data_IF_695845874058
#
_entry.id   IF_695845874058
#
_cell.length_a   1.000
_cell.length_b   1.000
_cell.length_c   1.000
_cell.angle_alpha   90.00
_cell.angle_beta   90.00
_cell.angle_gamma   90.00
#
_symmetry.space_group_name_H-M   'P 1'
#
loop_
_entity.id
_entity.type
_entity.pdbx_description
1 polymer ?
#
# COMPACT_ATOMS: atom_id res chain seq x y z
N UNK A 1 -39.31 46.43 -48.06
CA UNK A 1 -39.21 45.29 -47.34
C UNK A 1 -37.84 44.42 -47.14
N UNK A 2 -36.72 44.82 -46.59
CA UNK A 2 -35.40 44.72 -46.93
C UNK A 2 -35.16 44.61 -45.36
N UNK A 3 -35.06 42.90 -45.31
CA UNK A 3 -33.94 42.56 -43.87
C UNK A 3 -33.96 42.87 -42.79
N UNK A 4 -34.86 42.90 -41.94
CA UNK A 4 -34.58 42.68 -40.41
C UNK A 4 -33.59 42.14 -39.90
N UNK A 5 -32.73 40.93 -40.86
CA UNK A 5 -31.91 40.24 -40.85
C UNK A 5 -30.53 40.69 -40.47
N UNK A 6 -30.28 41.85 -41.21
CA UNK A 6 -28.55 42.18 -41.95
C UNK A 6 -28.31 42.89 -40.36
N UNK A 7 -29.08 43.39 -40.07
CA UNK A 7 -28.78 44.39 -38.47
C UNK A 7 -28.78 43.15 -37.58
N UNK A 8 -29.35 42.55 -37.14
CA UNK A 8 -29.54 41.47 -36.26
C UNK A 8 -27.55 41.10 -36.06
N UNK A 9 -27.32 40.33 -36.99
CA UNK A 9 -25.42 39.97 -37.22
C UNK A 9 -25.01 40.76 -36.93
N UNK A 10 -25.16 41.81 -37.41
CA UNK A 10 -23.31 43.16 -36.91
C UNK A 10 -23.94 43.00 -35.62
N UNK A 11 -25.07 43.20 -35.11
CA UNK A 11 -25.39 43.45 -33.37
C UNK A 11 -25.05 42.53 -32.61
N UNK A 12 -24.37 41.18 -33.19
CA UNK A 12 -24.61 39.82 -32.58
C UNK A 12 -22.84 39.82 -32.65
N UNK A 13 -22.33 40.15 -33.73
CA UNK A 13 -20.73 39.98 -34.59
C UNK A 13 -20.06 39.93 -33.06
N UNK A 14 -20.09 41.07 -32.57
CA UNK A 14 -19.00 41.49 -31.43
C UNK A 14 -19.22 40.76 -30.20
N UNK A 15 -20.29 40.24 -29.47
CA UNK A 15 -21.14 39.39 -28.41
C UNK A 15 -20.16 38.04 -29.10
N UNK A 16 -20.53 37.58 -30.09
CA UNK A 16 -20.24 36.19 -30.36
C UNK A 16 -18.53 36.43 -30.56
N UNK A 17 -17.70 36.83 -31.04
CA UNK A 17 -16.10 36.63 -31.20
C UNK A 17 -15.88 36.93 -29.40
N UNK A 18 -16.43 37.72 -28.59
CA UNK A 18 -16.33 37.44 -27.13
C UNK A 18 -16.46 36.22 -26.19
N UNK A 19 -17.48 35.50 -27.12
CA UNK A 19 -17.81 34.10 -26.61
C UNK A 19 -17.05 33.55 -27.39
N UNK A 20 -16.74 33.52 -28.27
CA UNK A 20 -15.67 32.70 -29.21
C UNK A 20 -14.20 32.59 -28.67
N UNK A 21 -13.66 33.95 -28.18
CA UNK A 21 -12.70 34.01 -27.40
C UNK A 21 -12.52 33.30 -26.06
N UNK A 22 -13.63 32.96 -25.18
CA UNK A 22 -14.07 33.16 -24.13
C UNK A 22 -14.03 31.02 -24.31
N UNK A 23 -14.28 30.43 -25.08
CA UNK A 23 -14.39 28.99 -25.67
C UNK A 23 -13.28 28.14 -26.51
N UNK A 24 -12.77 29.30 -27.55
CA UNK A 24 -11.61 28.31 -28.89
C UNK A 24 -10.53 28.48 -27.63
N UNK A 25 -9.97 29.09 -26.45
CA UNK A 25 -8.74 27.62 -25.64
C UNK A 25 -8.48 26.95 -24.97
N UNK A 26 -9.92 26.52 -24.87
CA UNK A 26 -10.22 25.03 -24.45
C UNK A 26 -9.58 23.90 -25.21
N UNK A 27 -9.55 24.35 -26.92
CA UNK A 27 -9.50 23.22 -27.98
C UNK A 27 -7.79 23.86 -28.46
N UNK A 28 -7.48 25.56 -28.04
CA UNK A 28 -6.02 25.52 -28.68
C UNK A 28 -4.85 25.38 -27.60
N UNK A 29 -4.13 24.67 -27.09
CA UNK A 29 -3.33 25.10 -25.94
C UNK A 29 -1.95 25.54 -26.93
N UNK A 30 -1.36 26.61 -26.24
CA UNK A 30 -0.21 27.07 -26.64
C UNK A 30 0.49 27.48 -25.04
N UNK A 31 1.44 26.65 -24.44
CA UNK A 31 1.47 27.01 -23.21
C UNK A 31 2.76 26.23 -23.28
N UNK A 32 3.07 26.47 -22.05
CA UNK A 32 3.90 25.77 -21.20
C UNK A 32 3.81 24.42 -19.98
N UNK A 33 4.33 23.21 -20.14
CA UNK A 33 3.67 22.42 -18.82
C UNK A 33 5.42 22.35 -17.97
N UNK A 34 5.14 22.08 -16.40
CA UNK A 34 5.96 21.85 -16.01
C UNK A 34 5.39 20.63 -15.01
N UNK A 35 5.97 19.67 -15.65
CA UNK A 35 5.75 18.23 -14.42
C UNK A 35 7.03 18.11 -13.39
N UNK A 36 6.94 18.38 -12.19
CA UNK A 36 7.50 18.22 -11.20
C UNK A 36 7.20 16.57 -10.67
N UNK A 37 8.28 15.64 -10.38
CA UNK A 37 8.11 14.20 -9.91
C UNK A 37 8.83 14.34 -8.87
N UNK A 38 8.63 13.26 -8.21
CA UNK A 38 9.46 13.01 -6.64
C UNK A 38 9.16 11.89 -6.91
N UNK A 39 10.42 10.95 -6.37
CA UNK A 39 10.37 9.80 -6.39
C UNK A 39 9.97 8.72 -7.55
N UNK A 40 10.05 10.01 -8.69
CA UNK A 40 9.58 9.07 -10.42
C UNK A 40 7.99 9.57 -10.65
N UNK A 41 6.83 9.91 -9.40
CA UNK A 41 5.72 10.08 -9.31
C UNK A 41 5.65 11.41 -9.98
N UNK A 42 4.32 11.72 -10.46
CA UNK A 42 4.15 13.35 -11.08
C UNK A 42 3.66 13.78 -10.12
N UNK A 43 3.76 14.59 -8.89
CA UNK A 43 3.01 14.95 -7.85
C UNK A 43 2.60 16.51 -8.06
N UNK A 44 2.96 17.34 -9.19
CA UNK A 44 2.24 18.70 -9.69
C UNK A 44 2.86 18.55 -11.47
N UNK A 45 1.53 18.86 -11.58
CA UNK A 45 1.50 19.25 -13.53
C UNK A 45 0.44 20.49 -13.65
N UNK A 46 1.29 21.20 -14.14
CA UNK A 46 1.28 22.67 -14.13
C UNK A 46 1.09 22.77 -15.59
N UNK A 47 0.28 23.29 -16.11
CA UNK A 47 0.09 23.65 -17.58
C UNK A 47 -0.52 25.15 -17.66
N UNK A 48 0.19 26.29 -18.11
CA UNK A 48 0.22 27.75 -18.15
C UNK A 48 -0.14 27.76 -19.93
N UNK A 49 -1.19 28.08 -19.96
CA UNK A 49 -1.84 28.41 -21.44
C UNK A 49 -1.79 29.78 -21.43
N UNK A 50 -0.76 30.16 -21.87
CA UNK A 50 -0.85 31.92 -21.81
C UNK A 50 -1.52 32.75 -23.03
N UNK A 51 -1.63 31.96 -24.38
CA UNK A 51 -2.62 32.06 -25.35
C UNK A 51 -3.92 32.31 -25.02
N UNK A 52 -4.43 31.06 -23.86
CA UNK A 52 -5.92 31.21 -23.24
C UNK A 52 -5.76 31.95 -22.21
N UNK A 53 -5.14 32.72 -21.56
CA UNK A 53 -4.89 33.97 -20.48
C UNK A 53 -4.73 34.96 -21.65
N UNK A 54 -4.27 35.26 -22.36
CA UNK A 54 -3.96 36.44 -23.16
C UNK A 54 -5.78 36.50 -23.82
N UNK A 55 -6.66 35.50 -24.78
CA UNK A 55 -7.73 35.32 -25.22
C UNK A 55 -9.21 36.06 -23.88
N UNK A 56 -8.79 35.62 -22.99
CA UNK A 56 -9.83 35.90 -21.56
C UNK A 56 -9.45 37.31 -21.38
N UNK A 57 -8.54 37.81 -20.85
CA UNK A 57 -8.41 39.38 -20.74
C UNK A 57 -9.10 39.80 -22.00
N UNK A 58 -8.86 39.90 -23.14
CA UNK A 58 -9.50 40.44 -24.28
C UNK A 58 -10.94 40.32 -24.29
N UNK A 59 -11.42 38.88 -24.15
CA UNK A 59 -12.72 39.00 -23.94
C UNK A 59 -13.59 39.66 -22.92
N UNK A 60 -12.78 39.58 -21.83
CA UNK A 60 -13.38 40.32 -20.80
C UNK A 60 -13.56 41.97 -21.10
N UNK A 61 -11.87 42.44 -21.55
CA UNK A 61 -11.71 43.80 -21.79
C UNK A 61 -13.34 44.39 -22.83
N UNK A 62 -13.42 43.22 -23.86
CA UNK A 62 -14.62 43.71 -24.65
C UNK A 62 -15.80 43.90 -24.16
N UNK A 63 -16.09 42.75 -23.06
CA UNK A 63 -17.63 42.55 -22.82
C UNK A 63 -17.39 43.66 -21.74
N UNK A 64 -16.71 44.33 -21.18
CA UNK A 64 -16.78 45.34 -20.10
C UNK A 64 -16.85 46.52 -21.08
N UNK A 65 -16.73 46.67 -21.85
CA UNK A 65 -16.11 47.64 -22.73
C UNK A 65 -17.72 48.13 -23.64
N UNK A 66 -18.38 46.65 -24.06
CA UNK A 66 -19.81 46.52 -24.13
C UNK A 66 -20.66 47.11 -23.71
N UNK A 67 -20.97 46.58 -22.04
CA UNK A 67 -21.91 46.85 -21.25
C UNK A 67 -21.77 48.14 -20.84
N UNK A 68 -20.12 48.85 -20.71
CA UNK A 68 -20.13 50.46 -20.86
C UNK A 68 -20.92 51.46 -21.73
N UNK A 69 -20.69 50.73 -22.88
CA UNK A 69 -21.66 51.50 -24.08
C UNK A 69 -23.15 51.21 -24.65
N UNK A 70 -23.77 50.32 -23.71
CA UNK A 70 -24.68 49.95 -24.25
C UNK A 70 -25.94 50.39 -23.31
N UNK A 71 -26.21 50.83 -24.83
CA UNK A 71 -27.34 52.06 -24.30
C UNK A 71 -26.97 53.62 -23.69
N UNK A 72 -25.34 54.14 -23.91
CA UNK A 72 -24.56 55.52 -23.73
C UNK A 72 -25.42 55.89 -24.84
N UNK A 73 -25.14 57.75 -24.95
CA UNK A 73 -25.18 58.64 -26.20
C UNK A 73 -24.41 58.78 -26.94
N UNK A 74 -25.56 58.23 -28.44
CA UNK A 74 -24.57 58.17 -30.01
C UNK A 74 -24.03 56.63 -29.51
N UNK A 75 -24.33 55.47 -28.88
CA UNK A 75 -24.41 54.00 -29.38
C UNK A 75 -25.91 53.38 -29.86
N UNK A 76 -25.87 52.39 -30.52
CA UNK A 76 -27.18 51.58 -30.61
C UNK A 76 -27.70 51.62 -28.96
N UNK A 77 -28.84 51.56 -29.53
CA UNK A 77 -30.40 51.65 -28.16
C UNK A 77 -30.01 50.07 -27.97
N UNK A 78 -30.28 50.28 -26.47
CA UNK A 78 -30.36 48.83 -25.67
C UNK A 78 -30.96 47.78 -25.60
N UNK A 79 -30.25 46.95 -26.61
CA UNK A 79 -30.71 45.13 -26.99
C UNK A 79 -30.42 44.20 -25.69
N UNK A 80 -31.68 43.55 -25.04
CA UNK A 80 -31.51 42.38 -24.23
C UNK A 80 -30.44 41.61 -24.88
N UNK A 81 -31.22 40.91 -26.04
CA UNK A 81 -30.63 39.68 -26.50
C UNK A 81 -28.98 39.82 -26.63
N UNK A 82 -28.32 41.19 -27.19
CA UNK A 82 -26.99 41.47 -26.81
C UNK A 82 -26.14 41.39 -25.64
N UNK A 83 -27.30 42.12 -24.59
CA UNK A 83 -26.85 42.24 -23.40
C UNK A 83 -26.17 40.80 -22.35
N UNK A 84 -27.13 40.23 -22.85
CA UNK A 84 -27.58 38.79 -22.30
C UNK A 84 -26.14 37.96 -22.92
N UNK A 85 -25.87 37.74 -24.10
CA UNK A 85 -24.91 37.71 -24.68
C UNK A 85 -23.59 38.18 -23.89
N UNK A 86 -23.19 39.11 -23.86
CA UNK A 86 -22.11 39.80 -23.18
C UNK A 86 -22.30 39.75 -21.68
N UNK A 87 -23.14 39.73 -21.12
CA UNK A 87 -23.41 38.83 -19.75
C UNK A 87 -23.07 37.73 -19.75
N UNK A 88 -23.13 36.64 -20.80
CA UNK A 88 -22.98 35.35 -19.94
C UNK A 88 -21.31 35.36 -20.91
N UNK A 89 -20.82 35.96 -21.39
CA UNK A 89 -19.30 35.71 -21.46
C UNK A 89 -18.12 36.17 -20.81
N UNK A 90 -18.62 36.76 -19.61
CA UNK A 90 -17.76 37.14 -18.76
C UNK A 90 -17.75 35.87 -17.59
N UNK A 91 -18.58 35.16 -17.29
CA UNK A 91 -18.27 34.06 -16.36
C UNK A 91 -17.25 33.16 -17.60
N UNK A 92 -17.64 32.68 -18.17
CA UNK A 92 -17.16 32.28 -19.48
C UNK A 92 -14.98 32.24 -19.41
N UNK A 93 -15.19 33.67 -19.74
CA UNK A 93 -13.34 34.30 -19.55
C UNK A 93 -13.51 34.20 -18.16
N UNK A 94 -13.52 34.39 -17.89
CA UNK A 94 -13.13 34.05 -16.11
C UNK A 94 -12.83 32.93 -15.66
N UNK A 95 -13.44 31.64 -16.19
CA UNK A 95 -13.75 30.43 -16.24
C UNK A 95 -12.30 30.24 -16.83
N UNK A 96 -12.17 30.54 -18.06
CA UNK A 96 -11.13 30.00 -18.69
C UNK A 96 -9.57 30.57 -18.36
N UNK A 97 -10.13 31.94 -17.52
CA UNK A 97 -8.74 32.53 -17.02
C UNK A 97 -8.32 31.65 -15.90
N UNK A 98 -9.05 31.07 -15.03
CA UNK A 98 -8.77 29.98 -14.19
C UNK A 98 -8.22 28.77 -14.78
N UNK A 99 -8.87 28.24 -15.47
CA UNK A 99 -8.27 26.62 -15.86
C UNK A 99 -6.99 27.06 -16.71
N UNK A 100 -7.03 28.63 -17.69
CA UNK A 100 -5.42 28.85 -18.24
C UNK A 100 -4.02 28.69 -17.37
N UNK A 101 -4.62 29.59 -16.31
CA UNK A 101 -3.38 29.74 -14.84
C UNK A 101 -3.12 28.48 -14.23
N UNK A 102 -3.98 27.57 -14.58
CA UNK A 102 -3.67 26.32 -13.70
C UNK A 102 -4.43 25.93 -12.10
N UNK A 103 -5.35 27.38 -12.08
CA UNK A 103 -6.41 26.94 -11.12
C UNK A 103 -6.62 26.06 -10.59
N UNK A 104 -7.68 25.38 -11.82
CA UNK A 104 -7.95 24.16 -11.75
C UNK A 104 -8.03 23.55 -13.25
N UNK A 105 -8.59 21.71 -13.09
CA UNK A 105 -8.24 21.38 -14.56
C UNK A 105 -9.37 20.65 -14.68
N UNK A 106 -9.90 20.29 -16.00
CA UNK A 106 -10.94 20.02 -16.37
C UNK A 106 -11.33 18.56 -15.47
N UNK A 107 -10.78 17.96 -15.53
CA UNK A 107 -10.49 16.84 -14.50
C UNK A 107 -10.95 16.89 -13.20
N UNK A 108 -10.60 17.65 -12.54
CA UNK A 108 -10.51 17.97 -11.12
C UNK A 108 -12.40 18.56 -10.86
N UNK A 109 -12.96 18.96 -11.94
CA UNK A 109 -14.30 19.72 -12.05
C UNK A 109 -15.09 18.61 -12.45
N UNK A 110 -15.00 17.86 -13.17
CA UNK A 110 -15.40 16.38 -13.58
C UNK A 110 -15.30 15.46 -12.24
N UNK A 111 -14.35 15.51 -11.58
CA UNK A 111 -14.61 14.86 -10.06
C UNK A 111 -14.93 15.14 -9.29
N UNK A 112 -15.05 16.76 -9.37
CA UNK A 112 -16.18 17.27 -8.50
C UNK A 112 -17.35 17.51 -8.79
N UNK A 113 -18.14 17.53 -9.71
CA UNK A 113 -19.04 17.38 -10.12
C UNK A 113 -19.88 16.04 -10.06
N UNK A 114 -19.11 14.74 -10.54
CA UNK A 114 -19.63 13.55 -11.19
C UNK A 114 -19.01 12.60 -10.43
N UNK A 115 -18.38 13.26 -9.43
CA UNK A 115 -17.39 12.31 -8.37
C UNK A 115 -16.01 11.49 -9.13
N UNK A 116 -15.50 10.91 -9.07
CA UNK A 116 -14.20 10.14 -9.29
C UNK A 116 -15.11 8.77 -10.37
N UNK A 117 -14.62 8.06 -11.56
CA UNK A 117 -14.90 7.06 -12.11
C UNK A 117 -14.72 5.87 -11.74
N UNK A 118 -15.80 5.02 -11.21
CA UNK A 118 -15.76 3.66 -10.74
C UNK A 118 -14.54 3.19 -10.91
N UNK A 119 -13.59 2.47 -9.70
CA UNK A 119 -12.11 1.67 -9.58
C UNK A 119 -12.88 0.60 -10.67
N UNK A 120 -11.31 0.08 -11.16
CA UNK A 120 -11.69 -1.30 -12.18
C UNK A 120 -11.87 -2.29 -10.99
N UNK A 121 -12.70 -3.58 -11.03
CA UNK A 121 -13.37 -4.32 -10.16
C UNK A 121 -11.75 -4.99 -9.98
N UNK A 122 -11.79 -5.88 -8.76
CA UNK A 122 -10.66 -6.50 -8.27
C UNK A 122 -10.17 -7.53 -8.80
N UNK A 123 -9.14 -8.28 -9.23
CA UNK A 123 -9.03 -9.22 -10.01
C UNK A 123 -9.36 -10.59 -9.46
N UNK A 124 -9.12 -10.61 -7.96
CA UNK A 124 -8.81 -11.44 -7.19
C UNK A 124 -10.16 -12.66 -7.58
N UNK A 125 -9.53 -14.06 -7.93
CA UNK A 125 -10.43 -14.89 -8.07
C UNK A 125 -10.55 -15.99 -7.26
N UNK A 126 -10.25 -16.12 -6.13
CA UNK A 126 -10.27 -16.89 -4.87
C UNK A 126 -8.52 -17.61 -5.09
N UNK A 127 -8.46 -18.26 -4.07
CA UNK A 127 -6.92 -19.09 -3.57
C UNK A 127 -6.59 -20.26 -4.61
N UNK A 128 -5.46 -19.83 -4.86
CA UNK A 128 -5.00 -20.91 -5.67
C UNK A 128 -4.74 -22.25 -4.96
N UNK A 129 -5.29 -23.49 -5.67
CA UNK A 129 -5.22 -25.03 -5.59
C UNK A 129 -4.10 -25.07 -4.40
N UNK A 130 -3.28 -24.94 -4.75
CA UNK A 130 -1.90 -25.23 -4.05
C UNK A 130 -1.65 -24.15 -2.75
N UNK A 131 -1.84 -23.13 -2.92
CA UNK A 131 -2.17 -22.45 -1.46
C UNK A 131 -3.04 -22.84 -0.11
N UNK A 132 -4.20 -23.36 -1.35
CA UNK A 132 -5.74 -23.77 -0.24
C UNK A 132 -5.18 -24.96 0.46
N UNK A 133 -4.31 -26.29 -0.28
CA UNK A 133 -3.60 -27.83 0.12
C UNK A 133 -2.82 -26.91 1.29
N UNK A 134 -1.85 -26.36 0.88
CA UNK A 134 -0.75 -25.66 1.74
C UNK A 134 -1.29 -25.12 3.09
N UNK A 135 -2.12 -24.34 2.87
CA UNK A 135 -2.97 -23.91 4.32
C UNK A 135 -3.55 -24.95 4.90
N UNK A 136 -4.60 -25.86 4.13
CA UNK A 136 -5.00 -27.04 4.75
C UNK A 136 -4.24 -28.17 5.19
N UNK A 137 -2.89 -28.46 5.24
CA UNK A 137 -2.13 -29.40 5.60
C UNK A 137 -1.19 -28.50 6.49
N UNK A 138 -0.79 -27.30 6.69
CA UNK A 138 -0.60 -26.58 7.79
C UNK A 138 -1.41 -26.73 9.08
N UNK A 139 -2.53 -26.53 8.36
CA UNK A 139 -3.42 -26.61 10.02
C UNK A 139 -3.85 -27.41 10.44
N UNK A 140 -3.45 -28.96 9.84
CA UNK A 140 -4.08 -30.10 10.79
C UNK A 140 -2.83 -30.57 11.28
N UNK A 141 -1.29 -29.58 11.38
CA UNK A 141 -0.70 -30.39 12.17
C UNK A 141 0.12 -29.30 13.21
N UNK A 142 -0.72 -28.51 12.79
CA UNK A 142 -0.52 -27.16 13.84
C UNK A 142 -1.03 -27.52 15.25
N UNK A 143 -0.22 -27.04 16.65
CA UNK A 143 -1.52 -27.23 17.75
C UNK A 143 -2.15 -25.84 18.13
N UNK A 144 -3.00 -25.49 18.82
CA UNK A 144 -4.18 -25.09 19.21
C UNK A 144 -3.80 -23.26 19.22
N UNK A 145 -2.35 -22.87 19.85
CA UNK A 145 -1.47 -21.88 20.03
C UNK A 145 -1.56 -21.56 18.69
N UNK A 146 -0.67 -22.03 17.57
CA UNK A 146 0.16 -21.53 16.31
C UNK A 146 -1.39 -21.38 15.38
N UNK A 147 -2.61 -22.19 15.59
CA UNK A 147 -3.30 -21.98 14.84
C UNK A 147 -4.14 -20.63 15.34
N UNK A 148 -4.62 -20.43 16.60
CA UNK A 148 -4.88 -19.25 16.90
C UNK A 148 -3.87 -17.89 16.43
N UNK A 149 -2.95 -17.90 16.60
CA UNK A 149 -2.01 -16.75 16.32
C UNK A 149 -2.21 -16.70 15.07
N UNK A 150 -2.13 -17.53 13.71
CA UNK A 150 -2.20 -17.51 12.40
C UNK A 150 -3.81 -16.85 12.08
N UNK A 151 -5.07 -16.84 13.11
CA UNK A 151 -5.96 -16.77 12.68
C UNK A 151 -6.33 -15.35 13.32
N UNK A 152 -5.57 -14.53 13.96
CA UNK A 152 -5.17 -13.41 14.63
C UNK A 152 -4.53 -12.41 13.70
N UNK A 153 -3.12 -13.51 13.76
CA UNK A 153 -2.40 -12.77 12.09
C UNK A 153 -3.36 -11.87 11.19
N UNK A 154 -4.00 -13.16 10.40
CA UNK A 154 -4.99 -12.89 9.03
C UNK A 154 -5.93 -11.91 9.77
N UNK A 155 -6.92 -11.55 10.87
CA UNK A 155 -7.46 -10.59 10.89
C UNK A 155 -6.98 -9.81 11.11
N UNK A 156 -5.76 -9.26 11.58
CA UNK A 156 -5.18 -8.18 11.78
C UNK A 156 -4.64 -7.54 10.08
N UNK A 157 -4.53 -8.12 9.45
CA UNK A 157 -4.16 -7.52 7.98
C UNK A 157 -5.14 -7.14 7.24
N UNK A 158 -6.31 -8.08 7.68
CA UNK A 158 -7.73 -7.70 6.95
C UNK A 158 -7.63 -6.75 7.70
N UNK A 159 -7.64 -6.62 9.12
CA UNK A 159 -8.41 -4.88 9.39
C UNK A 159 -7.33 -3.71 8.98
N UNK A 160 -6.13 -4.32 8.37
CA UNK A 160 -5.30 -3.21 7.90
C UNK A 160 -5.78 -2.61 6.71
N UNK A 161 -6.10 -3.49 5.81
CA UNK A 161 -6.15 -3.61 4.74
C UNK A 161 -8.27 -2.86 4.58
N UNK A 162 -8.71 -3.09 5.29
CA UNK A 162 -9.56 -2.35 5.27
C UNK A 162 -10.14 -1.36 5.77
N UNK A 163 -9.07 -0.45 6.54
CA UNK A 163 -8.85 0.50 7.78
C UNK A 163 -8.50 1.46 6.37
N UNK A 164 -7.35 1.13 5.72
CA UNK A 164 -6.83 1.58 5.16
C UNK A 164 -7.28 2.17 4.06
N UNK A 165 -8.46 0.93 3.10
CA UNK A 165 -9.03 1.05 1.85
C UNK A 165 -10.43 2.38 2.51
N UNK A 166 -10.72 2.44 3.55
CA UNK A 166 -12.02 2.73 3.65
C UNK A 166 -12.23 4.04 4.03
N UNK A 167 -10.37 4.84 4.78
CA UNK A 167 -10.31 5.65 4.77
C UNK A 167 -9.62 6.37 3.39
N UNK A 168 -9.45 5.96 2.49
CA UNK A 168 -8.72 5.99 1.71
C UNK A 168 -10.02 6.24 0.28
N UNK A 169 -11.11 5.42 0.67
CA UNK A 169 -12.54 5.74 0.12
C UNK A 169 -13.47 6.67 0.44
N UNK A 170 -13.20 6.66 1.68
CA UNK A 170 -13.74 8.04 2.50
C UNK A 170 -13.27 9.52 1.95
N UNK A 171 -12.18 9.42 1.48
CA UNK A 171 -11.16 10.44 1.58
C UNK A 171 -11.35 11.09 -0.24
N UNK A 172 -11.44 10.17 -1.18
CA UNK A 172 -10.91 10.27 -2.69
C UNK A 172 -12.22 9.90 -3.30
N UNK A 173 -13.62 9.06 -2.41
CA UNK A 173 -14.91 8.64 -3.09
C UNK A 173 -16.00 8.69 -2.20
N UNK A 174 -16.16 9.47 -1.31
CA UNK A 174 -17.15 9.98 -0.53
C UNK A 174 -17.20 8.87 0.10
N UNK A 175 -16.59 7.94 0.51
CA UNK A 175 -17.30 6.92 1.49
C UNK A 175 -17.65 5.94 0.38
N UNK A 176 -18.08 6.20 -0.48
CA UNK A 176 -18.15 4.63 -1.90
C UNK A 176 -17.22 3.86 -1.41
N UNK A 177 -17.47 2.72 -1.92
CA UNK A 177 -16.79 1.22 -2.30
C UNK A 177 -16.17 1.08 -0.16
N UNK A 178 -16.91 1.42 0.69
CA UNK A 178 -16.45 0.89 1.73
C UNK A 178 -16.38 -0.55 1.90
N UNK A 179 -15.38 -1.36 2.38
CA UNK A 179 -15.25 -2.63 2.85
C UNK A 179 -16.11 -2.85 4.46
N UNK A 180 -17.08 -4.06 3.98
CA UNK A 180 -17.91 -4.14 5.41
C UNK A 180 -16.77 -4.25 6.52
N UNK A 181 -17.56 -5.25 7.84
CA UNK A 181 -16.77 -5.58 8.95
C UNK A 181 -16.51 -6.52 8.90
N UNK A 182 -15.48 -7.79 8.59
CA UNK A 182 -15.46 -8.46 9.27
C UNK A 182 -16.01 -9.02 10.16
N UNK A 183 -16.97 -10.42 10.51
CA UNK A 183 -17.02 -10.62 12.22
C UNK A 183 -16.13 -11.30 12.78
N UNK A 184 -15.50 -11.05 14.18
CA UNK A 184 -14.82 -11.90 15.33
C UNK A 184 -14.82 -13.10 15.48
N UNK A 185 -14.59 -14.00 15.22
CA UNK A 185 -14.81 -15.53 15.84
C UNK A 185 -15.07 -15.94 16.84
N UNK A 186 -15.60 -16.66 17.25
CA UNK A 186 -16.12 -16.98 18.58
C UNK A 186 -14.64 -17.66 19.70
N UNK A 187 -13.97 -18.14 18.78
CA UNK A 187 -12.90 -18.75 19.81
C UNK A 187 -11.42 -17.62 20.26
N UNK A 188 -11.99 -16.37 19.72
CA UNK A 188 -11.04 -15.27 19.66
C UNK A 188 -11.36 -14.60 21.45
N UNK A 189 -10.13 -14.77 22.32
CA UNK A 189 -10.78 -14.41 23.87
C UNK A 189 -10.63 -12.82 23.94
N UNK A 190 -10.59 -12.14 24.65
CA UNK A 190 -10.69 -10.91 24.73
C UNK A 190 -9.11 -10.07 24.45
N UNK A 191 -7.77 -10.57 24.83
CA UNK A 191 -6.69 -10.67 24.20
C UNK A 191 -6.38 -10.34 22.27
N UNK A 192 -6.72 -10.94 22.11
CA UNK A 192 -6.75 -11.28 20.27
C UNK A 192 -7.70 -9.67 19.95
N UNK A 193 -9.23 -10.01 20.21
CA UNK A 193 -10.11 -8.62 20.51
C UNK A 193 -9.12 -7.56 20.63
N UNK A 194 -8.44 -6.90 21.92
CA UNK A 194 -7.59 -6.03 22.01
C UNK A 194 -7.33 -5.67 21.55
N UNK A 195 -5.90 -6.48 20.75
CA UNK A 195 -5.38 -6.42 19.47
C UNK A 195 -5.62 -5.94 18.68
N UNK A 196 -6.78 -6.38 17.49
CA UNK A 196 -7.35 -6.43 16.93
C UNK A 196 -8.30 -4.24 17.19
N UNK A 197 -8.63 -4.33 18.17
CA UNK A 197 -9.05 -3.32 18.13
C UNK A 197 -8.19 -2.18 18.61
N UNK A 198 -6.50 -2.26 19.33
CA UNK A 198 -5.85 -1.24 19.10
C UNK A 198 -5.85 -0.90 18.19
N UNK A 199 -5.35 -1.65 16.83
CA UNK A 199 -5.07 -1.65 15.62
C UNK A 199 -5.64 -1.08 14.62
N UNK A 200 -6.81 -0.63 14.85
CA UNK A 200 -8.07 -0.57 14.11
C UNK A 200 -7.51 1.61 14.84
N UNK A 201 -7.89 1.40 16.17
CA UNK A 201 -7.80 3.10 16.54
C UNK A 201 -6.09 3.59 15.89
N UNK A 202 -5.12 2.62 15.98
CA UNK A 202 -3.89 2.75 15.61
C UNK A 202 -3.92 3.90 14.52
N UNK A 203 -4.91 2.98 13.47
CA UNK A 203 -4.87 3.31 11.76
C UNK A 203 -5.36 4.30 11.42
N UNK A 204 -6.58 4.28 12.57
CA UNK A 204 -7.50 5.48 12.85
C UNK A 204 -7.19 7.33 12.71
N UNK A 205 -5.64 6.84 12.97
CA UNK A 205 -4.84 8.47 13.31
C UNK A 205 -4.03 8.67 12.04
N UNK A 206 -3.99 7.52 11.28
CA UNK A 206 -2.91 7.55 9.16
C UNK A 206 -3.81 8.73 8.51
N UNK A 207 -3.37 9.95 8.29
CA UNK A 207 -4.01 10.38 7.54
C UNK A 207 -4.14 9.53 6.11
N UNK A 208 -5.33 9.88 5.03
CA UNK A 208 -5.25 9.43 4.27
C UNK A 208 -4.23 9.57 3.21
N UNK A 209 -4.12 8.74 1.84
CA UNK A 209 -3.05 9.08 1.03
C UNK A 209 -3.58 10.27 0.05
N UNK A 210 -3.00 10.64 -1.08
CA UNK A 210 -3.57 11.76 -1.64
C UNK A 210 -4.50 10.40 -2.87
N UNK A 211 -4.77 11.26 -3.32
CA UNK A 211 -5.74 10.94 -4.15
C UNK A 211 -5.23 10.56 -5.78
N UNK A 212 -4.15 10.24 -6.30
CA UNK A 212 -3.48 9.62 -7.59
C UNK A 212 -4.18 8.53 -8.55
N UNK A 213 -4.22 7.84 -9.29
CA UNK A 213 -4.18 6.94 -9.51
C UNK A 213 -3.63 5.65 -9.83
N UNK A 214 -2.10 5.73 -8.94
CA UNK A 214 -1.31 4.42 -8.07
C UNK A 214 -2.28 4.55 -6.92
N UNK A 215 -2.29 5.31 -6.28
CA UNK A 215 -2.99 5.38 -4.65
C UNK A 215 -4.68 4.31 -4.60
N UNK A 216 -5.19 4.85 -6.17
CA UNK A 216 -6.66 4.25 -6.20
C UNK A 216 -6.14 2.98 -7.01
N UNK A 217 -5.36 2.30 -7.63
CA UNK A 217 -4.84 0.88 -7.71
C UNK A 217 -4.22 0.10 -6.60
N UNK A 218 -3.87 0.92 -5.33
CA UNK A 218 -3.11 0.47 -4.32
C UNK A 218 -4.22 -0.14 -3.23
N UNK A 219 -4.45 0.99 -2.87
CA UNK A 219 -5.78 1.85 -1.78
C UNK A 219 -7.23 0.86 -1.81
N UNK A 220 -7.67 0.77 -3.31
CA UNK A 220 -9.16 0.60 -3.92
C UNK A 220 -8.81 -1.09 -4.11
N UNK A 221 -7.93 -1.12 -5.40
CA UNK A 221 -8.19 -2.67 -5.91
C UNK A 221 -7.75 -3.52 -5.41
N UNK A 222 -5.81 -3.17 -4.97
CA UNK A 222 -4.87 -4.19 -4.52
C UNK A 222 -5.35 -4.35 -2.64
N UNK A 223 -5.72 -3.65 -1.99
CA UNK A 223 -5.94 -3.70 -0.78
C UNK A 223 -7.43 -4.62 -0.15
N UNK A 224 -8.40 -4.42 -1.63
CA UNK A 224 -9.74 -5.02 -1.46
C UNK A 224 -9.09 -6.47 -2.04
N UNK A 225 -8.36 -6.57 -3.26
CA UNK A 225 -7.98 -8.23 -3.28
C UNK A 225 -7.25 -9.06 -2.14
N UNK A 226 -6.22 -7.95 -1.67
CA UNK A 226 -5.49 -8.76 -0.41
C UNK A 226 -6.80 -8.90 0.81
N UNK A 227 -7.42 -8.27 0.84
CA UNK A 227 -8.83 -8.57 1.99
C UNK A 227 -9.30 -9.90 1.85
N UNK A 228 -9.82 -9.64 0.29
CA UNK A 228 -10.41 -11.11 -0.45
C UNK A 228 -9.52 -12.63 0.22
N UNK A 229 -8.34 -12.26 -0.42
CA UNK A 229 -7.18 -13.72 -0.23
C UNK A 229 -7.08 -13.52 1.11
N UNK A 230 -6.62 -13.09 2.10
CA UNK A 230 -6.85 -13.35 3.93
C UNK A 230 -8.52 -14.01 4.08
N UNK A 231 -9.56 -13.16 3.77
CA UNK A 231 -10.91 -13.74 4.25
C UNK A 231 -10.91 -15.05 3.59
N UNK A 232 -10.41 -15.82 2.72
CA UNK A 232 -10.63 -17.14 1.95
C UNK A 232 -9.65 -17.80 3.05
N UNK A 233 -8.17 -17.51 3.22
CA UNK A 233 -7.36 -18.02 4.37
C UNK A 233 -7.88 -18.31 5.78
N UNK A 234 -8.59 -16.96 6.26
CA UNK A 234 -9.14 -17.01 7.77
C UNK A 234 -10.48 -18.13 7.07
N UNK A 235 -11.39 -18.48 6.63
CA UNK A 235 -11.99 -19.53 6.38
C UNK A 235 -11.32 -20.69 6.39
N UNK A 236 -10.18 -21.01 5.97
CA UNK A 236 -9.88 -22.14 6.14
C UNK A 236 -8.91 -22.58 7.47
N UNK A 237 -8.56 -21.38 8.32
CA UNK A 237 -8.19 -21.82 9.61
C UNK A 237 -9.36 -21.81 10.68
N UNK A 238 -9.85 -21.18 10.28
CA UNK A 238 -11.63 -21.12 11.42
C UNK A 238 -11.85 -22.13 11.14
N UNK A 239 -11.97 -22.92 10.10
CA UNK A 239 -12.49 -24.42 9.93
C UNK A 239 -12.03 -25.41 10.67
N UNK A 240 -10.81 -25.32 10.18
CA UNK A 240 -10.06 -25.86 10.60
C UNK A 240 -9.53 -26.17 12.22
N UNK A 241 -9.66 -24.51 13.00
CA UNK A 241 -9.82 -24.64 14.22
C UNK A 241 -10.75 -25.19 15.00
N UNK A 242 -11.77 -24.84 14.79
CA UNK A 242 -13.34 -25.09 15.18
C UNK A 242 -13.29 -26.75 15.27
N UNK A 243 -13.17 -27.38 14.09
CA UNK A 243 -12.98 -29.08 13.69
C UNK A 243 -12.17 -29.55 14.58
N UNK A 244 -11.17 -29.35 15.32
CA UNK A 244 -10.04 -29.69 16.06
C UNK A 244 -10.54 -29.75 17.67
N UNK A 245 -10.99 -28.20 18.08
CA UNK A 245 -10.56 -27.55 18.87
C UNK A 245 -12.09 -26.97 19.44
N UNK A 246 -12.81 -27.04 18.99
CA UNK A 246 -14.44 -26.41 19.38
C UNK A 246 -14.15 -24.66 19.19
N UNK A 247 -15.18 -24.33 19.87
CA UNK A 247 -14.96 -22.67 19.58
C UNK A 247 -14.50 -22.17 21.46
N UNK A 248 -13.47 -22.81 21.99
CA UNK A 248 -13.01 -22.15 23.12
C UNK A 248 -12.29 -21.60 22.68
N UNK A 249 -11.72 -20.60 23.63
CA UNK A 249 -10.49 -19.67 23.28
C UNK A 249 -9.32 -20.72 23.64
N UNK A 250 -8.42 -20.34 22.57
CA UNK A 250 -6.73 -20.96 22.98
C UNK A 250 -6.48 -20.52 24.42
N UNK A 251 -5.93 -21.48 25.28
CA UNK A 251 -5.37 -21.75 26.66
C UNK A 251 -4.07 -20.61 25.98
N UNK A 252 -4.24 -19.43 27.11
CA UNK A 252 -2.55 -19.05 26.67
C UNK A 252 -1.23 -20.18 27.44
N UNK A 253 -0.62 -20.47 26.17
CA UNK A 253 0.50 -21.47 26.58
C UNK A 253 1.56 -20.37 26.83
N UNK A 254 2.19 -20.05 28.39
CA UNK A 254 3.44 -20.09 28.48
C UNK A 254 4.14 -21.22 28.48
N UNK A 255 5.02 -20.97 27.09
CA UNK A 255 6.14 -21.67 27.54
C UNK A 255 6.99 -21.80 28.42
N UNK A 256 7.09 -22.99 29.50
CA UNK A 256 7.48 -23.43 30.61
C UNK A 256 9.35 -24.16 30.67
N UNK A 257 9.60 -24.22 29.03
CA UNK A 257 11.17 -24.20 28.97
C UNK A 257 11.78 -23.26 28.28
N UNK A 258 13.18 -23.52 28.68
CA UNK A 258 13.79 -22.34 27.95
C UNK A 258 13.66 -22.61 26.53
N UNK A 259 13.79 -21.58 25.12
CA UNK A 259 14.10 -21.82 24.19
C UNK A 259 15.07 -22.45 23.85
N UNK A 260 14.73 -23.44 22.56
CA UNK A 260 15.66 -24.26 22.43
C UNK A 260 16.12 -24.75 20.75
N UNK A 261 17.17 -24.83 21.01
CA UNK A 261 16.87 -24.96 19.33
C UNK A 261 17.37 -26.55 18.22
N UNK A 262 16.32 -26.63 17.67
CA UNK A 262 16.09 -27.68 17.25
C UNK A 262 15.92 -28.16 15.77
N UNK A 263 16.92 -29.17 15.30
CA UNK A 263 17.05 -29.60 14.02
C UNK A 263 17.97 -28.97 13.09
N UNK A 264 19.60 -27.91 13.78
CA UNK A 264 20.29 -27.70 13.62
C UNK A 264 22.15 -28.57 13.63
N UNK A 265 22.25 -29.44 12.91
CA UNK A 265 22.90 -30.49 13.36
C UNK A 265 24.45 -29.31 13.71
N UNK A 266 24.59 -28.36 13.78
CA UNK A 266 26.15 -27.97 14.58
C UNK A 266 25.57 -26.33 15.11
N UNK A 267 26.58 -26.28 15.79
CA UNK A 267 27.10 -25.22 16.81
C UNK A 267 27.17 -24.20 16.12
N UNK A 268 27.03 -22.59 16.37
CA UNK A 268 28.21 -21.68 16.06
C UNK A 268 29.48 -22.02 16.74
N UNK A 269 30.37 -21.63 16.14
CA UNK A 269 32.17 -21.64 16.51
C UNK A 269 32.26 -23.19 15.81
N UNK A 270 31.62 -24.08 15.51
CA UNK A 270 32.11 -25.25 15.13
C UNK A 270 33.26 -25.05 13.98
N UNK A 271 34.03 -26.18 13.91
CA UNK A 271 35.09 -25.85 12.38
C UNK A 271 34.27 -25.99 11.26
N UNK A 272 34.73 -25.86 10.43
CA UNK A 272 34.23 -25.80 8.79
C UNK A 272 34.14 -27.44 8.35
N UNK A 273 35.32 -28.52 9.49
CA UNK A 273 35.48 -29.85 9.11
C UNK A 273 33.96 -30.43 9.77
N UNK A 274 33.88 -30.21 11.20
CA UNK A 274 32.97 -29.98 12.19
C UNK A 274 31.21 -30.18 11.31
N UNK A 275 31.33 -29.20 10.90
CA UNK A 275 30.14 -28.69 10.02
C UNK A 275 29.86 -29.42 8.30
N UNK A 276 30.83 -29.89 7.70
CA UNK A 276 31.23 -30.36 6.70
C UNK A 276 30.61 -32.24 7.02
N UNK A 277 31.24 -32.71 8.03
CA UNK A 277 30.85 -34.06 8.73
C UNK A 277 29.30 -33.86 8.98
N UNK A 278 28.90 -33.19 10.19
CA UNK A 278 27.52 -32.95 10.49
C UNK A 278 26.27 -33.02 9.44
N UNK A 279 27.07 -32.53 8.00
CA UNK A 279 25.99 -32.41 6.94
C UNK A 279 26.11 -33.56 5.95
N UNK A 280 27.51 -34.14 6.57
CA UNK A 280 27.12 -35.26 5.23
C UNK A 280 27.86 -34.76 4.02
N UNK A 281 28.23 -33.52 3.78
CA UNK A 281 28.78 -32.95 2.65
C UNK A 281 30.18 -33.07 2.30
N UNK A 282 30.94 -33.19 1.35
CA UNK A 282 32.07 -32.28 1.15
C UNK A 282 32.68 -31.24 0.32
N UNK A 283 31.71 -30.34 0.10
CA UNK A 283 31.39 -29.16 -0.66
C UNK A 283 32.09 -28.13 -0.07
N UNK A 284 32.82 -27.58 -1.26
CA UNK A 284 33.90 -26.29 -0.33
C UNK A 284 32.94 -25.17 -0.11
N UNK A 285 33.54 -24.40 0.75
CA UNK A 285 33.50 -23.22 0.97
C UNK A 285 33.34 -22.37 -0.13
N UNK A 286 32.01 -21.67 -0.31
CA UNK A 286 32.08 -20.59 -1.21
C UNK A 286 32.47 -19.01 -1.18
N UNK A 287 32.43 -18.42 -2.18
CA UNK A 287 33.00 -16.70 -1.76
C UNK A 287 31.45 -16.53 -1.91
N UNK A 288 31.65 -15.25 -0.91
CA UNK A 288 30.10 -14.46 -0.90
C UNK A 288 31.02 -12.75 -0.30
N UNK A 289 30.11 -11.90 -1.07
CA UNK A 289 29.92 -10.38 -0.53
C UNK A 289 29.21 -10.10 0.49
N UNK A 290 29.96 -9.46 1.75
CA UNK A 290 29.04 -9.23 2.37
C UNK A 290 29.84 -7.33 2.79
N UNK A 291 28.91 -6.89 3.82
CA UNK A 291 29.35 -5.43 3.69
C UNK A 291 30.74 -5.20 4.51
N UNK A 292 31.37 -6.21 5.16
CA UNK A 292 32.51 -6.38 5.53
C UNK A 292 33.63 -6.78 4.12
N UNK A 293 33.06 -6.86 2.94
CA UNK A 293 34.55 -7.59 1.61
C UNK A 293 33.86 -8.92 1.16
N UNK A 294 34.61 -9.61 0.44
CA UNK A 294 34.35 -11.08 0.41
C UNK A 294 34.87 -11.61 1.91
N UNK A 295 33.95 -12.89 1.76
CA UNK A 295 33.75 -13.78 2.91
C UNK A 295 33.63 -15.57 2.69
N UNK A 296 33.83 -16.43 3.43
CA UNK A 296 33.41 -17.91 2.98
C UNK A 296 32.19 -17.83 3.48
N UNK A 297 31.09 -18.84 2.74
CA UNK A 297 30.01 -19.51 3.07
C UNK A 297 30.07 -20.57 2.71
N UNK A 298 29.68 -21.83 3.49
CA UNK A 298 29.13 -23.01 3.23
C UNK A 298 27.68 -23.29 2.96
N UNK A 299 26.77 -23.96 2.11
CA UNK A 299 25.44 -24.43 1.63
C UNK A 299 25.65 -25.95 1.58
N UNK A 300 25.69 -26.23 3.13
CA UNK A 300 25.69 -28.11 2.85
C UNK A 300 24.28 -28.79 2.53
N UNK A 301 22.75 -27.67 2.21
CA UNK A 301 21.60 -28.47 1.57
C UNK A 301 20.94 -27.24 1.61
N UNK A 302 19.56 -27.90 1.34
CA UNK A 302 18.58 -26.49 1.09
C UNK A 302 17.99 -26.12 2.28
N UNK A 303 17.80 -24.41 2.82
CA UNK A 303 17.34 -24.44 3.84
C UNK A 303 18.50 -23.72 5.04
N UNK A 304 19.77 -24.40 4.57
CA UNK A 304 21.15 -23.64 5.54
C UNK A 304 21.71 -23.20 4.87
N UNK A 305 22.84 -22.23 4.77
CA UNK A 305 23.49 -21.38 4.55
C UNK A 305 24.47 -20.94 5.89
N UNK A 306 25.46 -21.35 5.87
CA UNK A 306 27.11 -21.07 7.49
C UNK A 306 27.57 -20.48 6.96
N UNK A 307 28.18 -19.13 7.68
CA UNK A 307 28.61 -18.19 7.11
C UNK A 307 30.43 -17.72 8.10
N UNK A 308 31.29 -18.13 7.56
CA UNK A 308 32.88 -18.52 8.11
C UNK A 308 33.41 -17.29 8.62
N UNK A 309 33.84 -17.50 9.91
CA UNK A 309 35.16 -16.37 9.75
C UNK A 309 36.55 -16.76 9.56
N UNK A 310 36.93 -15.74 9.41
CA UNK A 310 38.71 -15.73 8.73
C UNK A 310 39.18 -17.42 9.36
N UNK A 311 39.23 -17.53 10.55
CA UNK A 311 39.96 -19.01 10.63
C UNK A 311 38.86 -20.13 10.28
N UNK A 312 38.08 -20.08 9.31
CA UNK A 312 37.36 -20.78 9.12
C UNK A 312 36.16 -21.66 10.01
N UNK A 313 35.67 -21.18 11.05
CA UNK A 313 34.81 -21.47 11.97
C UNK A 313 33.21 -20.84 11.65
N UNK A 314 32.08 -21.35 12.00
CA UNK A 314 30.73 -21.02 11.46
C UNK A 314 30.64 -19.92 12.69
N UNK A 315 30.64 -18.90 11.97
CA UNK A 315 30.31 -17.27 12.75
C UNK A 315 28.74 -16.82 12.59
N UNK A 316 27.90 -17.68 11.44
CA UNK A 316 26.50 -17.34 11.22
C UNK A 316 26.14 -18.81 10.77
N UNK A 317 24.75 -19.13 11.21
CA UNK A 317 23.77 -20.10 11.05
C UNK A 317 22.21 -19.48 10.34
N UNK A 318 22.46 -19.53 8.79
CA UNK A 318 21.07 -19.01 8.79
C UNK A 318 19.91 -19.87 8.24
N UNK A 319 18.96 -20.02 8.52
CA UNK A 319 18.02 -21.19 8.24
C UNK A 319 16.93 -20.45 7.39
N UNK A 320 16.36 -21.02 6.42
CA UNK A 320 15.52 -20.50 5.08
C UNK A 320 14.50 -21.74 4.51
N UNK A 321 13.66 -21.22 3.97
CA UNK A 321 12.83 -22.72 4.09
C UNK A 321 13.53 -23.21 2.99
N UNK A 322 13.74 -25.28 2.73
CA UNK A 322 12.96 -25.93 3.75
C UNK A 322 13.10 -26.54 5.33
N UNK A 323 13.73 -25.64 5.87
CA UNK A 323 14.30 -25.80 7.22
C UNK A 323 12.99 -26.36 7.74
N UNK A 324 12.90 -27.62 8.68
CA UNK A 324 11.96 -27.93 9.26
C UNK A 324 12.16 -27.84 10.85
N UNK A 325 13.40 -27.63 11.56
CA UNK A 325 13.59 -27.57 12.61
C UNK A 325 12.66 -26.29 13.37
N UNK A 326 13.66 -26.18 14.70
CA UNK A 326 12.80 -24.79 15.42
C UNK A 326 13.62 -24.32 16.26
N UNK A 327 13.54 -22.71 16.69
CA UNK A 327 14.53 -22.33 17.23
C UNK A 327 13.62 -21.42 18.32
N UNK A 328 13.56 -22.22 19.38
CA UNK A 328 12.74 -21.42 20.55
C UNK A 328 11.06 -21.81 20.25
N UNK A 329 11.22 -22.96 19.35
CA UNK A 329 9.67 -23.24 19.46
C UNK A 329 9.19 -22.88 17.83
N UNK A 330 9.65 -21.81 17.64
CA UNK A 330 9.70 -20.81 16.09
C UNK A 330 10.08 -21.72 15.13
N UNK A 331 9.30 -21.49 13.86
CA UNK A 331 9.66 -22.01 12.85
C UNK A 331 9.13 -21.09 11.42
N UNK A 332 9.91 -21.68 10.53
CA UNK A 332 9.83 -21.02 8.85
C UNK A 332 8.15 -20.70 9.03
N UNK A 333 7.65 -19.54 8.99
CA UNK A 333 6.44 -19.44 8.12
C UNK A 333 5.66 -18.68 9.03
N UNK A 334 5.73 -18.74 10.52
CA UNK A 334 5.30 -18.74 11.75
C UNK A 334 4.90 -17.32 11.66
N UNK A 335 3.81 -16.95 12.42
CA UNK A 335 3.46 -15.31 12.19
C UNK A 335 3.99 -14.76 13.44
N UNK A 336 3.83 -13.56 13.44
CA UNK A 336 4.97 -12.35 14.75
C UNK A 336 4.34 -12.53 15.95
N UNK A 337 2.85 -12.83 15.72
CA UNK A 337 2.06 -13.08 17.27
C UNK A 337 2.84 -14.68 17.58
N UNK A 338 3.26 -15.61 17.10
CA UNK A 338 3.07 -16.98 16.86
C UNK A 338 5.23 -16.91 17.98
N UNK A 339 5.70 -15.76 17.05
CA UNK A 339 7.15 -15.35 17.42
C UNK A 339 7.01 -14.84 18.72
N UNK A 340 6.26 -13.66 19.13
CA UNK A 340 6.21 -12.72 20.24
C UNK A 340 5.91 -13.82 21.64
N UNK A 341 4.66 -14.58 21.06
CA UNK A 341 4.47 -15.39 22.31
C UNK A 341 4.85 -16.79 22.54
N UNK A 342 5.61 -16.82 21.53
CA UNK A 342 7.21 -18.03 22.14
C UNK A 342 8.42 -17.95 22.48
N UNK A 343 8.80 -16.25 22.16
CA UNK A 343 10.00 -15.50 22.25
C UNK A 343 9.55 -14.68 23.60
N UNK A 344 8.48 -14.33 23.57
CA UNK A 344 8.21 -12.63 24.37
C UNK A 344 8.97 -11.30 23.85
N UNK A 345 9.73 -10.89 24.78
CA UNK A 345 9.68 -9.24 23.95
C UNK A 345 11.24 -9.16 23.15
N UNK A 346 11.47 -8.54 21.93
CA UNK A 346 12.88 -8.63 21.45
C UNK A 346 13.82 -7.96 22.18
N UNK A 347 14.88 -8.24 22.01
CA UNK A 347 16.05 -7.14 22.46
C UNK A 347 16.18 -5.85 21.42
N UNK A 348 15.52 -4.81 21.98
CA UNK A 348 15.31 -3.51 21.22
C UNK A 348 14.56 -3.58 19.86
N UNK A 349 14.68 -2.19 19.39
CA UNK A 349 13.56 -1.95 18.65
C UNK A 349 13.84 -2.56 17.26
N UNK A 350 12.76 -3.39 16.12
CA UNK A 350 13.16 -3.68 15.11
C UNK A 350 13.72 -3.29 14.11
N UNK A 351 14.73 -3.57 12.98
CA UNK A 351 15.34 -3.06 12.43
C UNK A 351 15.34 -3.55 10.96
N UNK A 352 15.43 -3.22 9.60
CA UNK A 352 15.45 -3.81 8.20
C UNK A 352 15.77 -5.03 8.42
N UNK A 353 15.19 -6.05 7.91
CA UNK A 353 15.95 -7.16 7.28
C UNK A 353 16.58 -7.70 5.94
N UNK A 354 16.65 -8.82 6.04
CA UNK A 354 17.48 -9.40 4.63
C UNK A 354 16.66 -9.19 3.13
N UNK A 355 15.17 -9.01 3.42
CA UNK A 355 14.70 -8.84 2.86
C UNK A 355 14.01 -7.59 2.38
N UNK A 356 13.33 -7.41 1.29
CA UNK A 356 12.44 -5.97 1.12
C UNK A 356 11.28 -6.62 1.53
N UNK A 357 10.53 -5.14 2.98
CA UNK A 357 9.70 -5.06 3.39
C UNK A 357 9.78 -6.38 4.69
N UNK A 358 11.00 -6.67 4.89
CA UNK A 358 11.01 -7.92 6.07
C UNK A 358 11.73 -6.79 7.37
N UNK A 359 11.51 -7.04 8.75
CA UNK A 359 11.58 -6.61 10.03
C UNK A 359 12.75 -7.75 10.70
N UNK A 360 13.45 -7.27 10.94
CA UNK A 360 14.50 -8.16 12.32
C UNK A 360 14.12 -8.11 13.83
N UNK A 361 13.91 -9.09 14.03
CA UNK A 361 13.61 -9.31 15.55
C UNK A 361 14.75 -9.97 17.17
N UNK A 362 15.73 -9.32 17.33
CA UNK A 362 16.57 -10.47 18.05
C UNK A 362 16.15 -10.61 19.34
N UNK A 363 16.52 -11.81 20.04
CA UNK A 363 16.43 -12.61 21.16
C UNK A 363 17.41 -13.32 21.10
N UNK A 364 17.64 -13.04 22.36
CA UNK A 364 19.03 -13.97 23.27
C UNK A 364 18.47 -15.49 23.61
N UNK A 365 19.18 -16.59 23.33
CA UNK A 365 19.09 -17.77 23.56
C UNK A 365 20.51 -18.01 24.44
N UNK A 366 19.78 -19.03 25.51
CA UNK A 366 21.03 -20.19 26.06
C UNK A 366 22.50 -20.37 25.42
N UNK A 367 23.04 -20.18 26.27
CA UNK A 367 24.77 -20.81 25.60
C UNK A 367 25.16 -19.31 25.24
N UNK A 368 24.60 -18.07 25.06
CA UNK A 368 25.67 -16.89 24.53
C UNK A 368 24.74 -17.12 23.07
N UNK A 369 24.01 -17.46 22.56
CA UNK A 369 23.67 -17.32 20.78
C UNK A 369 22.48 -16.43 21.15
N UNK A 370 22.61 -15.88 19.92
CA UNK A 370 21.69 -14.21 19.91
C UNK A 370 21.08 -15.44 18.48
N UNK A 371 19.78 -15.46 18.32
CA UNK A 371 19.00 -15.34 17.47
C UNK A 371 18.09 -14.23 16.69
N UNK A 372 18.33 -14.33 15.51
CA UNK A 372 17.36 -12.89 14.08
C UNK A 372 16.70 -13.83 13.63
N UNK A 373 15.42 -12.74 13.77
CA UNK A 373 14.31 -13.74 12.82
C UNK A 373 13.50 -12.65 12.17
N UNK A 374 14.18 -12.68 10.56
CA UNK A 374 13.48 -11.67 9.40
C UNK A 374 11.89 -11.96 9.25
N UNK A 375 10.93 -11.37 9.61
CA UNK A 375 9.59 -11.36 9.87
C UNK A 375 9.31 -10.64 8.60
N UNK A 376 8.11 -11.07 7.75
CA UNK A 376 7.59 -10.10 6.88
C UNK A 376 6.00 -10.12 7.24
N UNK A 377 5.22 -8.99 6.52
CA UNK A 377 3.68 -9.01 7.33
C UNK A 377 2.74 -9.53 7.21
N UNK A 378 3.23 -10.29 5.75
CA UNK A 378 2.03 -11.61 5.29
C UNK A 378 2.60 -13.01 5.22
N UNK A 379 3.66 -12.74 4.82
CA UNK A 379 4.00 -14.39 5.49
C UNK A 379 4.49 -15.14 6.92
N UNK A 380 5.13 -14.17 7.78
CA UNK A 380 5.75 -15.00 8.74
C UNK A 380 7.49 -14.89 8.87
N UNK A 381 7.70 -15.38 10.05
CA UNK A 381 9.29 -16.09 9.79
C UNK A 381 9.62 -16.19 8.39
N UNK A 382 10.05 -15.49 7.46
CA UNK A 382 11.41 -15.70 6.02
C UNK A 382 12.74 -16.32 6.48
N UNK A 383 13.16 -16.10 7.58
CA UNK A 383 14.63 -16.44 8.13
C UNK A 383 14.44 -16.36 9.38
N UNK A 384 15.66 -17.28 9.79
CA UNK A 384 16.41 -17.27 11.06
C UNK A 384 17.89 -17.33 10.98
N UNK A 385 18.21 -16.29 11.62
CA UNK A 385 20.21 -16.33 11.72
C UNK A 385 20.40 -16.65 13.10
N UNK A 386 21.44 -17.13 13.41
CA UNK A 386 22.11 -17.52 14.63
C UNK A 386 23.86 -17.39 14.87
N UNK A 387 24.07 -16.27 15.59
CA UNK A 387 25.22 -15.71 15.99
C UNK A 387 25.84 -15.25 17.20
N UNK A 388 27.32 -15.07 17.99
CA UNK A 388 27.51 -15.26 18.97
C UNK A 388 27.55 -13.40 18.79
N UNK A 389 26.74 -12.71 20.42
CA UNK A 389 26.84 -11.79 20.46
C UNK A 389 28.23 -11.18 21.58
N UNK A 390 29.67 -10.75 21.39
CA UNK A 390 30.94 -10.42 21.85
C UNK A 390 29.83 -10.07 22.86
#
# INVERSE_FOLDING_TARGET
>A
MNEPTQDLWRNLKRPLVAILLGVLPFWLFLGASERRKVNGEVVFESDLNLLGVGMAIIALGLAFTMLRRDGSPGQPQRWWPRTLVVIAAIPLALFQLGYSIGFYSFKDIEIAVFGRPAPPPPDYAGLAPDVKKSVAERSKTQDQGHLHDDIVSTLLRMTEARSRHNAYATACYRGQWQMAETALPGMLGEAGRSQIAERVRSLASEPASPCTPNNTRLYITKLSEAYSHDADILAFLVAAYEGRFGTAPAAQIVPATPPAIEGVPVTVDASMEEAQRAFGTTSPPQPYTSAGGERLALYPGKGFALYLSDDKKVETIRLDAPFEGKVGGVRIGDSLITLKRLMGEPVGEPFPGTGLDTLAYLYHLPGGITARFDTSAGDGVQAILLFKTN
#
